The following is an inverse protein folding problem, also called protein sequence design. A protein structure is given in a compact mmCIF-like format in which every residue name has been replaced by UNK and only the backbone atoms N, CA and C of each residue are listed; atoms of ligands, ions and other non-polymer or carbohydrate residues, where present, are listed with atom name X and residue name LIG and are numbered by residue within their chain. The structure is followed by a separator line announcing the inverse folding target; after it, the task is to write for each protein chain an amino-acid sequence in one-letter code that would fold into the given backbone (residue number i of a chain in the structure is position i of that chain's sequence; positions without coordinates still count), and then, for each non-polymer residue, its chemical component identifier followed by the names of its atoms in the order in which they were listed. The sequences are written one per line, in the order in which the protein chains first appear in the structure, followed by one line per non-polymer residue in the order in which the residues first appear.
data_IF_876450493115
#
_entry.id   IF_876450493115
#
_cell.length_a   1.000
_cell.length_b   1.000
_cell.length_c   1.000
_cell.angle_alpha   90.00
_cell.angle_beta   90.00
_cell.angle_gamma   90.00
#
_symmetry.space_group_name_H-M   'P 1'
#
loop_
_entity.id
_entity.type
_entity.pdbx_description
1 polymer ?
#
# COMPACT_ATOMS: atom_id res chain seq x y z
N UNK A 1 -8.36 -3.70 12.36
CA UNK A 1 -7.75 -1.96 12.75
C UNK A 1 -5.94 -2.53 12.67
N UNK A 2 -5.29 -1.63 12.33
CA UNK A 2 -3.96 -1.71 12.25
C UNK A 2 -3.19 -1.73 13.64
N UNK A 3 -2.47 -2.06 14.33
CA UNK A 3 -1.73 -2.12 15.15
C UNK A 3 -1.17 -0.34 15.35
N UNK A 4 -1.72 0.24 16.84
CA UNK A 4 -0.95 1.62 16.54
C UNK A 4 -0.25 1.30 18.40
N UNK A 5 0.68 2.39 17.95
CA UNK A 5 1.51 3.04 19.37
C UNK A 5 0.83 3.11 20.94
N UNK A 6 1.13 2.16 21.78
CA UNK A 6 0.25 2.30 22.90
C UNK A 6 1.40 3.51 23.83
N UNK A 7 1.08 3.96 24.71
CA UNK A 7 1.30 5.65 25.12
C UNK A 7 1.46 5.74 26.73
N UNK A 8 2.33 5.49 28.06
CA UNK A 8 2.26 5.45 28.90
C UNK A 8 2.45 7.12 29.82
N UNK A 9 1.63 7.54 30.05
CA UNK A 9 1.91 8.83 30.90
C UNK A 9 2.12 8.79 32.36
N UNK A 10 2.63 9.71 32.96
CA UNK A 10 2.40 10.16 34.41
C UNK A 10 1.92 10.68 34.75
N UNK A 11 1.30 10.38 36.49
CA UNK A 11 0.51 11.60 36.65
C UNK A 11 -0.39 12.71 36.85
N UNK A 12 0.61 13.26 36.03
CA UNK A 12 0.50 14.64 35.46
C UNK A 12 0.42 14.78 34.13
N UNK A 13 0.49 13.79 33.50
CA UNK A 13 -0.02 13.45 31.98
C UNK A 13 1.23 13.83 30.93
N UNK A 14 2.75 13.54 31.85
CA UNK A 14 3.68 13.60 30.88
C UNK A 14 4.27 12.03 30.14
N UNK A 15 4.14 12.24 29.04
CA UNK A 15 4.95 10.97 28.06
C UNK A 15 5.73 10.58 28.98
N UNK A 16 5.95 9.36 29.18
CA UNK A 16 6.67 8.65 30.05
C UNK A 16 7.38 7.27 28.82
N UNK A 17 6.69 6.42 28.21
CA UNK A 17 7.40 5.60 27.28
C UNK A 17 6.06 5.39 26.15
N UNK A 18 6.42 4.60 25.17
CA UNK A 18 5.60 4.56 23.79
C UNK A 18 6.48 2.99 23.71
N UNK A 19 5.38 2.56 23.74
CA UNK A 19 5.51 0.87 22.94
C UNK A 19 4.59 0.75 21.85
N UNK A 20 5.67 0.08 21.09
CA UNK A 20 5.02 -0.41 19.49
C UNK A 20 6.08 -1.56 19.14
N UNK A 21 5.50 -2.49 18.47
CA UNK A 21 6.15 -3.41 17.19
C UNK A 21 6.76 -2.39 16.68
N UNK A 22 5.82 -1.30 15.96
CA UNK A 22 6.13 -0.60 14.68
C UNK A 22 5.22 0.85 14.73
N UNK A 23 6.18 1.62 14.59
CA UNK A 23 5.83 3.28 14.36
C UNK A 23 4.64 3.93 13.77
N UNK A 24 3.92 3.47 13.90
CA UNK A 24 2.44 3.39 13.04
C UNK A 24 1.30 4.55 13.74
N UNK A 25 1.13 5.66 13.23
CA UNK A 25 -0.45 6.69 13.95
C UNK A 25 -0.97 6.17 12.38
N UNK A 26 -2.58 6.33 13.42
CA UNK A 26 -3.32 6.22 12.31
C UNK A 26 -3.76 7.43 11.70
N UNK A 27 -4.20 7.29 10.64
CA UNK A 27 -4.65 8.71 9.20
C UNK A 27 -5.72 7.98 8.76
N UNK A 28 -6.66 9.06 8.79
CA UNK A 28 -8.15 8.94 8.12
C UNK A 28 -8.04 9.54 6.64
N UNK A 29 -8.13 8.65 5.71
CA UNK A 29 -7.91 9.13 4.23
C UNK A 29 -8.54 10.29 3.57
N UNK A 30 -9.69 10.44 4.55
CA UNK A 30 -10.13 11.89 4.22
C UNK A 30 -9.00 12.94 4.90
N UNK A 31 -8.01 12.86 5.34
CA UNK A 31 -6.86 14.00 5.63
C UNK A 31 -5.68 13.56 4.75
N UNK A 32 -5.74 13.03 4.06
CA UNK A 32 -4.70 12.58 2.82
C UNK A 32 -4.70 13.42 1.62
N UNK A 33 -4.40 14.48 1.20
CA UNK A 33 -3.88 15.09 0.13
C UNK A 33 -4.40 13.89 -0.93
N UNK A 34 -5.44 14.58 -1.96
CA UNK A 34 -6.03 13.63 -3.16
C UNK A 34 -4.53 13.89 -4.11
N UNK A 35 -3.52 14.15 -4.54
CA UNK A 35 -2.20 14.37 -5.22
C UNK A 35 -1.95 12.82 -4.40
N UNK A 36 -1.31 12.69 -3.07
CA UNK A 36 -1.07 11.47 -2.70
C UNK A 36 -1.07 10.66 -2.92
N UNK A 37 -2.82 10.16 -2.82
CA UNK A 37 -3.79 9.20 -2.89
C UNK A 37 -3.58 8.98 -4.45
N UNK A 38 -3.63 9.82 -5.76
CA UNK A 38 -3.23 9.61 -6.83
C UNK A 38 -2.32 9.10 -7.29
N UNK A 39 -0.61 9.71 -6.76
CA UNK A 39 0.32 9.37 -6.60
C UNK A 39 0.91 7.85 -6.54
N UNK A 40 0.39 7.62 -5.35
CA UNK A 40 0.14 6.07 -4.83
C UNK A 40 -0.36 5.22 -5.59
N UNK A 41 -1.77 5.63 -5.99
CA UNK A 41 -2.45 4.67 -7.50
C UNK A 41 -2.12 4.52 -8.68
N UNK A 42 -1.26 5.31 -9.03
CA UNK A 42 -0.72 5.69 -10.19
C UNK A 42 0.94 4.70 -10.58
N UNK A 43 1.23 4.59 -8.89
CA UNK A 43 2.75 3.94 -9.29
C UNK A 43 2.21 2.28 -8.65
N UNK A 44 1.52 1.95 -7.89
CA UNK A 44 1.11 0.54 -7.66
C UNK A 44 -0.23 0.00 -7.68
N UNK A 45 -1.40 1.02 -8.34
CA UNK A 45 -2.81 -0.11 -8.57
C UNK A 45 -3.34 1.24 -9.22
N UNK A 46 -3.47 1.78 -10.57
CA UNK A 46 -3.77 2.12 -11.17
C UNK A 46 -5.50 2.57 -11.80
N UNK A 47 -5.82 1.07 -11.27
CA UNK A 47 -7.49 0.66 -11.32
C UNK A 47 -8.36 0.41 -10.41
N UNK A 48 -7.66 0.47 -9.55
CA UNK A 48 -7.66 0.40 -8.41
C UNK A 48 -9.33 0.43 -7.44
N UNK A 49 -10.07 1.23 -7.85
CA UNK A 49 -11.57 1.85 -7.64
C UNK A 49 -12.59 1.15 -8.83
N UNK A 50 -11.82 0.97 -9.86
CA UNK A 50 -12.42 0.35 -11.10
C UNK A 50 -12.42 -1.56 -11.05
N UNK A 51 -11.50 -2.06 -10.10
CA UNK A 51 -11.78 -3.42 -9.81
C UNK A 51 -12.32 -3.81 -8.42
N UNK A 52 -12.80 -5.38 -8.70
CA UNK A 52 -12.90 -5.43 -6.93
C UNK A 52 -12.28 -6.54 -6.69
N UNK A 53 -10.80 -6.06 -6.31
CA UNK A 53 -9.56 -6.23 -5.26
C UNK A 53 -9.13 -7.46 -6.60
N UNK A 54 -9.10 -7.26 -7.66
CA UNK A 54 -8.12 -8.13 -8.91
C UNK A 54 -7.75 -7.80 -10.06
N UNK A 55 -6.51 -7.00 -10.39
CA UNK A 55 -7.01 -6.60 -11.78
C UNK A 55 -6.67 -7.37 -12.65
N UNK A 56 -7.86 -8.58 -13.27
CA UNK A 56 -7.55 -9.33 -14.11
C UNK A 56 -7.11 -8.55 -15.77
N UNK A 57 -7.45 -7.86 -15.77
CA UNK A 57 -6.43 -6.49 -17.13
C UNK A 57 -5.21 -6.62 -16.97
N UNK A 58 -4.64 -6.37 -15.50
CA UNK A 58 -3.35 -6.23 -15.58
C UNK A 58 -2.32 -7.28 -15.36
N UNK A 59 -3.20 -8.48 -15.06
CA UNK A 59 -2.19 -10.05 -14.95
C UNK A 59 -2.44 -10.36 -16.19
N UNK A 60 -3.13 -10.42 -17.12
CA UNK A 60 -3.25 -10.77 -18.39
C UNK A 60 -2.11 -9.77 -19.48
N UNK A 61 -2.15 -8.67 -19.24
CA UNK A 61 -1.43 -8.06 -19.75
C UNK A 61 0.40 -8.34 -19.35
N UNK A 62 0.24 -8.22 -17.79
CA UNK A 62 1.81 -8.56 -17.41
C UNK A 62 2.35 -9.98 -17.68
N UNK A 63 1.53 -11.22 -17.83
CA UNK A 63 1.82 -12.23 -18.26
C UNK A 63 2.40 -12.35 -19.71
N UNK A 64 1.37 -11.30 -20.85
CA UNK A 64 2.12 -11.39 -21.94
C UNK A 64 3.18 -10.58 -21.69
N UNK A 65 3.58 -10.14 -21.09
CA UNK A 65 4.42 -8.56 -21.18
C UNK A 65 6.12 -9.62 -20.79
N UNK A 66 5.33 -10.08 -19.55
CA UNK A 66 7.01 -11.04 -19.20
C UNK A 66 7.30 -12.96 -19.90
N UNK A 67 6.55 -12.43 -20.84
CA UNK A 67 6.66 -14.15 -21.85
C UNK A 67 8.01 -13.28 -22.72
N UNK A 68 7.68 -11.89 -23.04
CA UNK A 68 8.96 -11.35 -23.94
C UNK A 68 9.85 -10.95 -22.72
N UNK A 69 9.69 -10.19 -22.07
CA UNK A 69 10.72 -10.11 -20.96
C UNK A 69 11.85 -11.47 -20.65
N UNK A 70 11.18 -12.45 -20.72
CA UNK A 70 12.10 -14.12 -20.04
C UNK A 70 12.87 -13.76 -21.41
N UNK A 71 12.58 -14.31 -22.58
CA UNK A 71 13.06 -14.02 -23.72
C UNK A 71 14.05 -13.21 -23.49
N UNK A 72 14.47 -11.92 -23.59
CA UNK A 72 14.90 -10.78 -23.46
C UNK A 72 15.92 -11.00 -22.02
N UNK A 73 15.64 -11.15 -21.21
CA UNK A 73 16.27 -11.12 -20.08
C UNK A 73 16.00 -9.37 -19.27
N UNK A 74 15.08 -9.09 -19.54
CA UNK A 74 14.54 -8.03 -18.86
C UNK A 74 13.97 -8.32 -17.75
N UNK A 75 12.83 -7.18 -16.67
CA UNK A 75 12.98 -7.11 -15.53
C UNK A 75 11.28 -7.29 -15.92
N UNK A 76 10.73 -8.55 -14.84
CA UNK A 76 9.01 -8.40 -14.85
C UNK A 76 8.64 -7.76 -14.16
N UNK A 77 7.21 -7.19 -15.25
CA UNK A 77 6.42 -6.42 -14.69
C UNK A 77 5.03 -7.09 -13.73
N UNK A 78 4.81 -6.18 -12.69
CA UNK A 78 4.01 -6.77 -11.38
C UNK A 78 2.79 -6.64 -12.01
N UNK A 79 1.78 -7.03 -11.36
CA UNK A 79 0.51 -6.74 -11.40
C UNK A 79 -0.16 -7.56 -10.29
N UNK A 80 0.31 -7.19 -8.84
CA UNK A 80 -0.15 -6.84 -7.69
C UNK A 80 -1.12 -5.46 -7.32
N UNK A 81 -2.19 -6.22 -7.02
CA UNK A 81 -3.26 -4.84 -6.42
C UNK A 81 -3.24 -4.62 -5.16
N UNK A 82 -3.41 -3.57 -4.71
CA UNK A 82 -3.28 -2.93 -3.16
C UNK A 82 -4.33 -3.85 -2.57
N UNK A 83 -5.37 -4.66 -3.18
CA UNK A 83 -6.13 -5.64 -1.94
C UNK A 83 -5.20 -6.66 -1.33
N UNK A 84 -3.90 -7.02 -2.25
CA UNK A 84 -3.26 -8.54 -2.08
C UNK A 84 -2.03 -7.94 -1.62
N UNK A 85 -1.91 -6.60 -1.23
CA UNK A 85 -0.61 -6.41 -0.48
C UNK A 85 -1.04 -6.19 0.99
N UNK A 86 -2.39 -6.23 1.43
CA UNK A 86 -2.99 -5.77 3.09
C UNK A 86 -3.66 -7.01 3.51
#
# INVERSE_FOLDING_TARGET
EPPITSRVHAGDGRLIAEYARERRIFVPIETIPPELIHAFLAAEDRNFYDHGGLDLRGIVRATIANIGHIMNDENLEGASTITQQV
#
